data_IF_784738208325
#
_entry.id   IF_784738208325
#
_cell.length_a   1.000
_cell.length_b   1.000
_cell.length_c   1.000
_cell.angle_alpha   90.00
_cell.angle_beta   90.00
_cell.angle_gamma   90.00
#
_symmetry.space_group_name_H-M   'P 1'
#
loop_
_entity.id
_entity.type
_entity.pdbx_description
1 polymer ?
#
# COMPACT_ATOMS: atom_id res chain seq x y z
N UNK A 1 57.72 -6.41 -22.61
CA UNK A 1 56.31 -7.30 -21.74
C UNK A 1 55.84 -6.83 -20.99
N UNK A 2 54.71 -6.48 -21.07
CA UNK A 2 53.55 -5.99 -20.26
C UNK A 2 53.30 -6.85 -19.44
N UNK A 3 53.35 -6.64 -17.93
CA UNK A 3 52.74 -7.55 -16.63
C UNK A 3 51.14 -7.37 -16.78
N UNK A 4 50.57 -8.19 -17.10
CA UNK A 4 49.26 -8.49 -17.15
C UNK A 4 48.65 -8.62 -15.90
N UNK A 5 48.19 -7.29 -14.87
CA UNK A 5 47.23 -7.18 -13.64
C UNK A 5 47.00 -8.15 -13.30
N UNK A 6 46.85 -9.55 -12.54
CA UNK A 6 46.04 -10.32 -11.55
C UNK A 6 44.87 -9.50 -11.40
N UNK A 7 43.65 -9.94 -11.10
CA UNK A 7 42.43 -9.16 -10.93
C UNK A 7 42.73 -9.49 -9.07
N UNK A 8 42.81 -8.66 -8.11
CA UNK A 8 43.44 -8.76 -6.83
C UNK A 8 42.05 -10.00 -6.35
N UNK A 9 42.53 -10.63 -5.36
CA UNK A 9 41.56 -11.75 -4.67
C UNK A 9 40.60 -10.62 -4.15
N UNK A 10 39.33 -11.32 -4.54
CA UNK A 10 37.95 -10.69 -3.40
C UNK A 10 37.92 -10.62 -1.82
N UNK A 11 38.29 -9.55 -1.42
CA UNK A 11 38.06 -9.78 0.06
C UNK A 11 37.14 -10.51 1.25
N UNK A 12 37.58 -11.68 2.17
CA UNK A 12 37.24 -12.29 2.75
C UNK A 12 35.71 -11.78 2.87
N UNK A 13 35.77 -10.67 3.38
CA UNK A 13 34.21 -9.73 3.21
C UNK A 13 33.01 -9.52 1.90
N UNK A 14 33.44 -9.81 1.30
CA UNK A 14 32.98 -9.65 0.01
C UNK A 14 32.53 -10.64 -0.56
N UNK A 15 32.96 -11.97 -0.46
CA UNK A 15 32.70 -13.00 -0.63
C UNK A 15 31.66 -14.06 0.21
N UNK A 16 31.45 -13.13 1.85
CA UNK A 16 30.73 -13.45 2.31
C UNK A 16 29.21 -12.99 2.37
N UNK A 17 29.71 -11.53 1.84
CA UNK A 17 28.31 -10.47 1.20
C UNK A 17 27.50 -11.70 0.26
N UNK A 18 28.29 -11.93 -0.78
CA UNK A 18 27.79 -12.65 -1.93
C UNK A 18 27.18 -13.98 -1.60
N UNK A 19 27.67 -14.53 -0.28
CA UNK A 19 27.09 -16.00 -0.04
C UNK A 19 25.80 -15.40 0.44
N UNK A 20 25.69 -14.68 1.32
CA UNK A 20 24.24 -14.16 1.80
C UNK A 20 23.41 -13.69 1.04
N UNK A 21 23.68 -13.20 -0.13
CA UNK A 21 22.53 -12.69 -1.27
C UNK A 21 22.28 -13.86 -2.03
N UNK A 22 22.85 -14.63 -1.97
CA UNK A 22 21.99 -16.20 -2.85
C UNK A 22 20.98 -17.05 -1.42
N UNK A 23 20.91 -16.23 0.06
CA UNK A 23 20.30 -17.32 0.58
C UNK A 23 18.53 -17.04 0.29
N UNK A 24 17.36 -17.73 0.27
CA UNK A 24 16.26 -17.83 -0.24
C UNK A 24 15.37 -16.06 0.76
N UNK A 25 14.78 -15.33 -0.53
CA UNK A 25 14.39 -14.02 -0.10
C UNK A 25 12.78 -14.29 1.66
N UNK A 26 13.15 -15.60 1.90
CA UNK A 26 12.15 -16.12 3.37
C UNK A 26 12.78 -15.18 4.43
N UNK A 27 11.93 -14.86 5.34
CA UNK A 27 12.55 -13.94 6.57
C UNK A 27 12.81 -14.32 7.85
N UNK A 28 13.01 -15.87 7.22
CA UNK A 28 13.37 -16.73 8.29
C UNK A 28 14.77 -17.33 7.48
N UNK A 29 15.39 -17.11 6.61
CA UNK A 29 16.43 -17.45 5.78
C UNK A 29 17.37 -16.40 6.63
N UNK A 30 17.35 -15.09 6.68
CA UNK A 30 18.18 -13.92 7.32
C UNK A 30 17.94 -14.30 8.38
N UNK A 31 17.32 -14.19 9.74
CA UNK A 31 16.92 -14.68 10.62
C UNK A 31 17.90 -15.91 11.19
N UNK A 32 17.79 -16.82 10.70
CA UNK A 32 18.74 -17.97 10.71
C UNK A 32 20.05 -17.91 9.97
N UNK A 33 20.85 -16.73 9.59
CA UNK A 33 21.99 -16.52 8.95
C UNK A 33 22.70 -15.54 10.43
N UNK A 34 21.72 -14.78 10.93
CA UNK A 34 22.11 -13.63 11.99
C UNK A 34 22.28 -14.59 13.17
N UNK A 35 21.75 -15.38 13.53
CA UNK A 35 22.14 -15.85 14.82
C UNK A 35 23.46 -16.81 14.42
N UNK A 36 24.33 -16.99 13.12
CA UNK A 36 25.31 -18.23 12.91
C UNK A 36 26.80 -17.25 13.89
N UNK A 37 26.92 -15.82 13.40
CA UNK A 37 27.70 -15.42 14.18
C UNK A 37 27.46 -13.69 14.35
N UNK A 38 28.03 -12.76 15.14
CA UNK A 38 28.11 -11.32 15.13
C UNK A 38 28.83 -10.78 13.44
N UNK A 39 29.23 -11.76 13.00
CA UNK A 39 30.07 -10.99 11.78
C UNK A 39 28.57 -10.65 10.53
N UNK A 40 27.75 -12.18 10.56
CA UNK A 40 26.65 -12.59 9.31
C UNK A 40 25.77 -11.07 10.16
N UNK A 41 25.41 -11.38 11.31
CA UNK A 41 24.56 -10.40 12.21
C UNK A 41 25.20 -9.18 11.73
N UNK A 42 25.92 -8.43 11.46
CA UNK A 42 26.43 -7.44 11.15
C UNK A 42 26.32 -7.00 9.53
N UNK A 43 26.60 -7.87 8.79
CA UNK A 43 26.17 -7.78 7.31
C UNK A 43 24.50 -7.85 7.42
N UNK A 44 23.97 -8.15 7.52
CA UNK A 44 22.45 -8.49 7.62
C UNK A 44 21.94 -7.47 8.05
N UNK A 45 22.38 -6.51 9.25
CA UNK A 45 22.38 -5.56 9.95
C UNK A 45 22.08 -4.47 8.79
N UNK A 46 23.10 -4.16 8.10
CA UNK A 46 23.32 -3.39 7.29
C UNK A 46 22.32 -2.98 6.05
N UNK A 47 21.97 -1.82 6.06
CA UNK A 47 20.99 -1.21 5.19
C UNK A 47 21.55 -1.53 3.73
N UNK A 48 23.31 -1.06 3.54
CA UNK A 48 23.74 -1.60 2.36
C UNK A 48 23.33 -3.30 1.19
N UNK A 49 23.27 -3.93 2.78
CA UNK A 49 23.61 -5.58 2.27
C UNK A 49 22.10 -5.42 1.99
N UNK A 50 20.82 -4.88 2.67
CA UNK A 50 19.69 -5.19 2.65
C UNK A 50 18.93 -4.73 1.38
N UNK A 51 19.58 -3.37 0.78
CA UNK A 51 19.15 -3.00 -0.35
C UNK A 51 19.70 -3.96 -1.32
N UNK A 52 20.75 -4.74 -1.53
CA UNK A 52 21.58 -5.43 -2.69
C UNK A 52 20.75 -6.54 -2.80
N UNK A 53 20.27 -7.07 -1.15
CA UNK A 53 19.41 -8.55 -1.24
C UNK A 53 17.32 -8.29 -1.54
N UNK A 54 17.18 -7.34 -1.42
CA UNK A 54 15.88 -6.84 -2.27
C UNK A 54 16.00 -6.67 -3.79
N UNK A 55 17.32 -5.88 -4.39
CA UNK A 55 17.45 -5.92 -6.03
C UNK A 55 17.71 -7.11 -6.33
N UNK A 56 18.46 -8.03 -6.00
CA UNK A 56 18.94 -9.32 -6.58
C UNK A 56 17.77 -9.99 -6.28
N UNK A 57 16.49 -10.52 -5.44
CA UNK A 57 15.46 -10.80 -5.22
C UNK A 57 14.39 -10.71 -5.86
N UNK A 58 14.42 -9.03 -5.99
CA UNK A 58 13.02 -8.11 -7.07
C UNK A 58 12.30 -8.22 -6.45
N UNK A 59 11.27 -9.64 -5.70
CA UNK A 59 10.05 -10.01 -5.17
C UNK A 59 10.00 -9.43 -3.61
N UNK A 60 9.52 -8.71 -2.72
CA UNK A 60 9.29 -8.37 -1.91
C UNK A 60 8.85 -9.65 -0.82
N UNK A 61 9.35 -10.27 0.00
CA UNK A 61 8.85 -11.12 0.59
C UNK A 61 7.34 -11.16 1.04
N UNK A 62 6.73 -11.83 0.52
CA UNK A 62 5.52 -11.94 1.26
C UNK A 62 4.59 -12.04 2.83
N UNK A 63 4.66 -10.77 3.46
CA UNK A 63 4.86 -11.13 5.00
C UNK A 63 3.76 -11.61 6.07
N UNK A 64 2.65 -11.61 4.96
CA UNK A 64 1.46 -12.12 5.79
C UNK A 64 0.47 -11.07 4.85
N UNK A 65 -1.11 -11.19 5.27
CA UNK A 65 -2.32 -11.05 4.75
C UNK A 65 -3.09 -9.89 5.79
N UNK A 66 -3.95 -9.14 5.15
CA UNK A 66 -4.89 -8.36 5.61
C UNK A 66 -6.55 -9.37 5.59
N UNK A 67 -7.07 -9.53 6.61
CA UNK A 67 -8.59 -10.51 6.20
C UNK A 67 -9.75 -9.56 6.42
N UNK A 68 -10.33 -8.89 5.77
CA UNK A 68 -11.27 -7.81 6.25
C UNK A 68 -12.49 -8.58 6.71
N UNK A 69 -13.08 -8.27 8.07
CA UNK A 69 -13.90 -8.63 8.58
C UNK A 69 -14.87 -7.44 8.13
N UNK A 70 -16.82 -7.81 8.69
CA UNK A 70 -17.40 -7.02 9.12
C UNK A 70 -17.18 -5.90 9.88
N UNK A 71 -16.29 -6.68 11.05
CA UNK A 71 -16.30 -5.48 12.14
C UNK A 71 -14.83 -5.43 12.19
N UNK A 72 -13.60 -4.42 11.52
CA UNK A 72 -12.23 -4.67 11.64
C UNK A 72 -11.68 -5.48 10.47
N UNK A 73 -10.42 -5.59 10.73
CA UNK A 73 -9.75 -6.48 10.10
C UNK A 73 -8.85 -7.15 11.25
N UNK A 74 -8.24 -8.17 10.10
CA UNK A 74 -7.26 -8.87 10.86
C UNK A 74 -5.91 -9.18 9.96
N UNK A 75 -4.81 -9.50 10.88
CA UNK A 75 -3.28 -9.78 9.86
C UNK A 75 -2.97 -10.87 10.38
N UNK A 76 -2.92 -11.83 9.05
CA UNK A 76 -2.53 -13.40 9.28
C UNK A 76 -0.90 -12.76 8.79
N UNK A 77 -0.07 -13.07 9.43
CA UNK A 77 1.64 -13.24 9.39
C UNK A 77 1.47 -14.67 8.28
N UNK A 78 2.25 -15.14 7.41
CA UNK A 78 2.94 -15.79 7.04
C UNK A 78 4.21 -16.38 7.91
N UNK A 79 4.10 -17.69 7.93
CA UNK A 79 5.49 -18.64 8.55
C UNK A 79 6.76 -17.91 8.62
N UNK A 80 7.43 -17.75 9.61
CA UNK A 80 9.02 -17.04 9.71
C UNK A 80 9.17 -15.69 10.04
N UNK A 81 7.68 -15.04 9.36
CA UNK A 81 7.65 -13.74 9.74
C UNK A 81 7.02 -13.20 11.73
N UNK A 82 7.49 -13.33 12.74
CA UNK A 82 7.16 -12.79 13.84
C UNK A 82 7.00 -11.35 13.46
N UNK A 83 5.85 -10.60 13.27
CA UNK A 83 5.43 -9.30 13.51
C UNK A 83 5.47 -8.88 14.75
N UNK A 84 6.05 -7.92 15.29
CA UNK A 84 5.79 -7.42 16.74
C UNK A 84 3.94 -7.46 17.14
N UNK A 85 3.70 -8.58 17.05
CA UNK A 85 2.00 -8.69 17.29
C UNK A 85 1.65 -7.62 18.61
N UNK A 86 1.75 -7.28 18.95
CA UNK A 86 2.10 -5.78 20.41
C UNK A 86 1.73 -4.39 19.47
N UNK A 87 2.17 -4.09 17.87
CA UNK A 87 2.19 -3.05 17.34
C UNK A 87 0.86 -3.20 16.26
N UNK A 88 0.02 -4.47 15.88
CA UNK A 88 -1.05 -4.59 15.31
C UNK A 88 -1.87 -4.01 16.28
N UNK A 89 -2.45 -2.61 15.71
CA UNK A 89 -4.14 -2.28 16.82
C UNK A 89 -4.60 -3.82 16.61
N UNK A 90 -5.59 -3.33 17.83
CA UNK A 90 -7.10 -3.75 17.64
C UNK A 90 -7.60 -2.94 16.30
N UNK A 91 -7.81 -3.63 15.47
CA UNK A 91 -8.06 -2.64 14.60
C UNK A 91 -10.04 -2.82 14.45
N UNK A 92 -10.59 -3.20 15.58
CA UNK A 92 -12.03 -3.29 16.00
C UNK A 92 -12.08 -2.03 15.30
N UNK A 93 -13.45 -1.85 14.37
CA UNK A 93 -14.11 -0.96 14.18
C UNK A 93 -13.32 -0.08 13.00
N UNK A 94 -12.31 -0.43 12.53
CA UNK A 94 -11.48 0.11 11.33
C UNK A 94 -11.46 -0.59 10.02
N UNK A 95 -12.26 0.20 9.46
CA UNK A 95 -12.24 -0.16 8.05
C UNK A 95 -11.05 0.03 7.07
N UNK A 96 -10.79 -2.15 6.68
CA UNK A 96 -9.42 -1.89 5.49
C UNK A 96 -9.98 -1.96 4.63
N UNK A 97 -9.91 -0.75 3.71
CA UNK A 97 -9.93 -0.14 2.52
C UNK A 97 -8.80 0.04 1.32
N UNK A 98 -7.60 -0.12 1.61
CA UNK A 98 -6.65 -0.46 0.54
C UNK A 98 -5.19 -1.34 1.39
N UNK A 99 -4.41 -1.68 0.58
CA UNK A 99 -3.13 -2.24 1.18
C UNK A 99 -2.14 -2.24 -0.13
N UNK A 100 -1.07 -1.65 -0.27
CA UNK A 100 -0.25 -1.52 -1.04
C UNK A 100 0.92 -0.88 -0.70
N UNK A 101 1.98 -1.47 -1.62
CA UNK A 101 3.28 -0.93 -1.36
C UNK A 101 3.83 -0.94 -0.02
N UNK A 102 3.48 -2.23 0.91
CA UNK A 102 4.08 -2.15 2.42
C UNK A 102 2.75 -1.14 3.22
N UNK A 103 1.79 -0.49 2.30
CA UNK A 103 1.10 0.27 3.48
C UNK A 103 -0.42 -0.24 3.60
N UNK A 104 -1.04 -0.19 4.91
CA UNK A 104 -2.20 -0.47 4.73
C UNK A 104 -2.97 0.46 5.49
N UNK A 105 -4.09 0.60 4.83
CA UNK A 105 -4.97 2.29 5.07
C UNK A 105 -6.42 1.80 5.60
N UNK A 106 -6.81 2.05 6.70
CA UNK A 106 -8.02 2.29 7.33
C UNK A 106 -9.24 3.69 7.51
N UNK A 107 -9.69 3.46 7.47
CA UNK A 107 -11.03 4.37 7.96
C UNK A 107 -11.39 3.95 9.30
N UNK A 108 -11.60 5.19 9.99
CA UNK A 108 -12.37 5.11 10.98
C UNK A 108 -13.46 6.17 10.59
N UNK A 109 -14.91 5.47 11.15
CA UNK A 109 -16.10 6.53 10.40
C UNK A 109 -16.01 7.17 12.02
N UNK A 110 -16.24 7.07 13.11
CA UNK A 110 -16.24 7.11 14.43
C UNK A 110 -15.42 8.63 14.65
N UNK A 111 -14.19 8.28 14.36
CA UNK A 111 -13.71 9.56 14.82
C UNK A 111 -13.10 10.73 13.46
N UNK A 112 -13.98 10.09 12.30
CA UNK A 112 -13.37 10.57 10.91
C UNK A 112 -11.90 11.27 10.50
N UNK A 113 -11.34 9.95 10.78
CA UNK A 113 -9.87 10.03 10.13
C UNK A 113 -9.33 8.79 9.33
N UNK A 114 -8.72 8.67 8.86
CA UNK A 114 -7.97 7.61 8.03
C UNK A 114 -6.43 7.36 8.76
N UNK A 115 -6.08 6.04 8.94
CA UNK A 115 -5.16 5.21 9.46
C UNK A 115 -4.16 4.54 8.52
N UNK A 116 -2.70 5.46 8.08
CA UNK A 116 -1.98 5.35 7.14
C UNK A 116 -1.27 4.72 7.86
N UNK A 117 -0.95 3.16 7.85
CA UNK A 117 -0.03 1.82 8.08
C UNK A 117 1.29 1.47 7.98
N UNK A 118 2.80 1.44 8.20
CA UNK A 118 3.21 0.91 7.73
C UNK A 118 3.65 -0.18 8.50
N UNK A 119 3.21 -1.69 8.74
CA UNK A 119 3.67 -2.46 9.46
C UNK A 119 5.09 -3.16 9.36
N UNK A 120 5.89 -2.47 8.14
CA UNK A 120 6.80 -3.49 8.34
C UNK A 120 7.95 -2.01 8.84
N UNK A 121 8.22 -0.69 9.20
CA UNK A 121 8.37 0.12 9.51
C UNK A 121 8.00 0.41 11.04
N UNK A 122 6.92 0.04 11.71
CA UNK A 122 6.32 0.30 12.86
C UNK A 122 5.65 1.96 12.69
N UNK A 123 5.69 2.45 11.44
CA UNK A 123 5.33 3.70 11.25
C UNK A 123 3.86 4.04 11.11
N UNK A 124 2.95 5.07 12.21
CA UNK A 124 1.97 5.17 11.19
C UNK A 124 1.81 7.07 11.16
N UNK A 125 0.47 7.25 10.73
CA UNK A 125 0.19 8.29 10.51
C UNK A 125 -1.66 8.82 10.28
N UNK A 126 -2.08 9.82 11.18
CA UNK A 126 -3.93 9.58 11.40
C UNK A 126 -3.47 10.84 10.74
N UNK A 127 -5.10 10.94 9.36
CA UNK A 127 -5.44 11.73 8.80
C UNK A 127 -6.69 12.66 9.01
N UNK A 128 -7.04 13.23 8.94
CA UNK A 128 -7.81 13.76 9.66
C UNK A 128 -9.48 14.45 8.14
N UNK A 129 -10.48 13.39 8.34
CA UNK A 129 -11.47 13.93 7.22
C UNK A 129 -11.59 15.32 6.85
N UNK A 130 -11.44 15.57 5.54
CA UNK A 130 -11.55 16.98 5.33
C UNK A 130 -12.83 17.69 5.86
N UNK A 131 -12.71 18.74 6.40
CA UNK A 131 -14.17 19.53 7.08
C UNK A 131 -15.00 19.70 7.06
N UNK A 132 -15.00 20.06 5.45
CA UNK A 132 -15.94 20.20 4.53
C UNK A 132 -16.73 18.88 4.50
N UNK A 133 -16.42 17.73 5.14
CA UNK A 133 -17.58 16.43 5.02
C UNK A 133 -17.44 16.26 6.18
N UNK A 134 -17.57 16.64 7.39
CA UNK A 134 -18.05 16.54 8.66
C UNK A 134 -19.43 16.22 8.68
N UNK A 135 -20.04 17.21 7.78
CA UNK A 135 -21.64 17.03 7.67
C UNK A 135 -22.07 15.73 7.34
N UNK A 136 -22.20 14.54 7.93
CA UNK A 136 -22.58 13.43 7.64
C UNK A 136 -23.63 13.25 6.92
N UNK A 137 -24.68 14.07 6.93
CA UNK A 137 -26.28 13.88 7.10
C UNK A 137 -26.46 14.07 5.12
N UNK A 138 -25.01 14.95 4.36
CA UNK A 138 -25.55 15.24 2.94
C UNK A 138 -24.58 14.01 2.56
N UNK A 139 -23.39 14.02 2.87
CA UNK A 139 -22.48 12.87 2.21
C UNK A 139 -21.89 11.84 3.21
N UNK A 140 -21.89 10.76 2.35
CA UNK A 140 -20.92 9.14 3.04
C UNK A 140 -19.68 9.01 2.29
N UNK A 141 -18.68 8.62 3.28
CA UNK A 141 -17.46 8.60 2.48
C UNK A 141 -17.89 6.94 2.50
N UNK A 142 -17.07 6.22 1.54
CA UNK A 142 -16.89 5.23 1.18
C UNK A 142 -15.70 4.15 1.42
N UNK A 143 -14.55 4.48 0.82
CA UNK A 143 -13.66 4.06 0.38
C UNK A 143 -12.46 5.47 0.64
N UNK A 144 -11.30 5.00 0.43
CA UNK A 144 -9.93 5.75 -0.09
C UNK A 144 -8.80 4.78 -0.63
N UNK A 145 -7.49 5.42 -0.67
CA UNK A 145 -6.64 4.64 -1.74
C UNK A 145 -5.28 5.35 -1.25
N UNK A 146 -4.45 4.92 -1.26
CA UNK A 146 -2.87 5.57 -0.87
C UNK A 146 -1.83 5.49 -1.86
N UNK A 147 -1.41 6.57 -2.28
CA UNK A 147 -0.20 6.52 -3.36
C UNK A 147 0.97 7.01 -2.81
N UNK A 148 2.19 6.09 -1.94
CA UNK A 148 3.45 6.40 -1.89
C UNK A 148 4.42 6.73 -2.85
N UNK A 149 5.05 7.91 -2.43
CA UNK A 149 5.71 8.24 -3.86
C UNK A 149 6.81 7.49 -3.76
N UNK A 150 7.60 7.50 -4.82
CA UNK A 150 8.69 6.89 -4.76
C UNK A 150 9.88 7.94 -4.45
N UNK A 151 10.42 7.37 -3.31
CA UNK A 151 11.65 8.24 -3.02
C UNK A 151 12.79 8.00 -3.85
N UNK A 152 13.15 9.52 -4.71
CA UNK A 152 13.80 9.25 -5.77
C UNK A 152 15.26 8.50 -5.48
N UNK A 153 15.91 8.33 -4.06
CA UNK A 153 17.17 7.67 -3.78
C UNK A 153 16.62 6.00 -3.01
N UNK A 154 15.56 5.62 -3.76
CA UNK A 154 15.69 4.15 -3.23
C UNK A 154 14.89 3.47 -4.52
N UNK A 155 15.64 2.45 -5.94
CA UNK A 155 14.61 1.72 -6.50
C UNK A 155 13.47 0.39 -6.09
N UNK A 156 13.63 0.58 -4.77
CA UNK A 156 12.54 -0.90 -4.15
C UNK A 156 11.62 -0.05 -3.66
N UNK A 157 10.47 -0.71 -4.14
CA UNK A 157 9.20 -0.15 -3.74
C UNK A 157 8.92 -0.97 -2.69
N UNK A 158 9.42 -1.42 -1.27
CA UNK A 158 9.20 -1.72 0.04
C UNK A 158 9.56 -0.94 0.92
N UNK A 159 10.25 0.08 0.91
CA UNK A 159 10.41 0.96 1.99
C UNK A 159 9.77 2.44 2.05
N UNK A 160 8.46 2.45 1.61
CA UNK A 160 7.71 2.95 2.20
C UNK A 160 7.70 3.77 3.44
N UNK A 161 8.33 4.69 3.88
CA UNK A 161 8.50 5.29 5.18
C UNK A 161 7.65 6.46 5.85
N UNK A 162 6.52 6.34 4.78
CA UNK A 162 5.14 7.39 5.14
C UNK A 162 5.93 8.74 5.11
N UNK A 163 7.23 8.63 4.53
CA UNK A 163 7.65 10.39 4.36
C UNK A 163 7.29 11.44 3.36
N UNK A 164 6.33 10.32 2.52
CA UNK A 164 5.81 11.34 1.21
C UNK A 164 4.68 10.34 0.79
N UNK A 165 2.98 10.68 0.71
CA UNK A 165 2.49 10.37 0.08
C UNK A 165 1.42 11.00 -0.30
N UNK A 166 0.03 10.44 -0.94
CA UNK A 166 -0.64 11.05 -1.45
C UNK A 166 -2.15 10.15 -0.76
N UNK A 167 -3.19 10.65 -0.68
CA UNK A 167 -4.59 9.59 -0.24
C UNK A 167 -5.30 10.22 -1.33
N UNK A 168 -6.45 9.12 -1.97
CA UNK A 168 -7.89 9.29 -2.68
C UNK A 168 -8.61 9.13 -1.60
N UNK A 169 -9.47 10.33 -1.67
CA UNK A 169 -10.66 9.51 -0.34
C UNK A 169 -12.05 9.90 -1.65
N UNK A 170 -12.99 8.63 -1.78
CA UNK A 170 -13.77 8.83 -2.20
C UNK A 170 -15.22 8.44 -1.19
N UNK A 171 -16.20 8.70 -1.82
CA UNK A 171 -17.59 9.12 -1.23
C UNK A 171 -18.97 9.02 -2.03
N UNK A 172 -19.87 9.45 -1.46
CA UNK A 172 -20.90 9.62 -2.42
C UNK A 172 -21.62 10.46 -1.49
N UNK A 173 -23.01 11.57 -2.48
CA UNK A 173 -23.59 12.32 -1.98
C UNK A 173 -25.33 11.72 -2.33
N UNK A 174 -25.66 10.79 -1.76
CA UNK A 174 -26.74 9.93 -1.73
C UNK A 174 -28.29 10.56 -2.34
N UNK A 175 -27.83 11.95 -1.97
CA UNK A 175 -29.44 12.98 -2.36
C UNK A 175 -29.49 13.77 -3.82
N UNK A 176 -28.40 13.72 -3.90
CA UNK A 176 -27.62 13.75 -5.30
C UNK A 176 -27.32 13.21 -6.66
N UNK A 177 -27.13 11.87 -6.54
CA UNK A 177 -26.79 10.83 -7.49
C UNK A 177 -25.53 11.24 -8.02
N UNK A 178 -24.68 11.95 -7.64
CA UNK A 178 -22.84 12.05 -7.61
C UNK A 178 -21.96 11.23 -6.73
N UNK A 179 -20.97 10.98 -7.00
CA UNK A 179 -19.71 10.08 -6.21
C UNK A 179 -19.00 12.06 -5.91
N UNK A 180 -18.12 11.91 -5.03
CA UNK A 180 -17.02 12.86 -5.16
C UNK A 180 -15.79 12.10 -4.73
N UNK A 181 -14.47 13.05 -5.06
CA UNK A 181 -13.27 12.51 -4.69
C UNK A 181 -12.31 13.78 -4.56
N UNK A 182 -11.44 13.51 -2.97
CA UNK A 182 -10.67 14.38 -2.41
C UNK A 182 -9.34 14.38 -2.53
N UNK A 183 -8.31 14.47 -2.78
CA UNK A 183 -6.78 14.85 -3.02
C UNK A 183 -6.07 15.28 -1.65
N UNK A 184 -6.25 13.97 -0.60
CA UNK A 184 -4.65 14.72 0.37
C UNK A 184 -3.39 14.35 -0.05
N UNK A 185 -2.07 15.53 0.42
CA UNK A 185 -1.07 15.35 0.43
C UNK A 185 -0.03 15.53 1.51
N UNK A 186 0.93 14.43 1.94
CA UNK A 186 1.28 14.52 2.99
C UNK A 186 2.75 15.57 2.89
N UNK A 187 2.44 16.10 2.15
CA UNK A 187 3.89 17.00 2.23
C UNK A 187 3.39 18.19 2.52
N UNK A 188 2.09 18.66 1.65
CA UNK A 188 1.54 19.85 2.49
C UNK A 188 0.85 20.02 3.88
N UNK A 189 0.18 19.02 3.68
CA UNK A 189 -0.82 18.14 5.07
C UNK A 189 -1.82 19.02 4.85
N UNK A 190 -2.41 19.00 3.57
CA UNK A 190 -3.65 19.82 3.14
C UNK A 190 -4.53 18.95 2.30
N UNK A 191 -6.07 19.22 2.48
CA UNK A 191 -6.83 18.22 1.64
C UNK A 191 -7.33 19.36 0.61
N UNK A 192 -7.23 18.63 -1.12
CA UNK A 192 -7.38 19.61 -2.15
C UNK A 192 -9.28 19.70 -2.20
N UNK A 193 -9.51 20.72 -2.90
CA UNK A 193 -10.83 20.80 -3.53
C UNK A 193 -11.44 19.19 -3.98
N UNK A 194 -12.52 19.33 -3.75
CA UNK A 194 -13.81 18.32 -3.93
C UNK A 194 -13.90 18.41 -5.46
N UNK A 195 -13.66 17.05 -6.31
CA UNK A 195 -13.91 16.62 -7.42
C UNK A 195 -15.45 15.68 -7.67
N UNK A 196 -16.51 16.13 -8.23
CA UNK A 196 -17.82 15.47 -8.32
C UNK A 196 -17.89 14.85 -9.57
N UNK A 197 -18.75 13.82 -10.08
CA UNK A 197 -18.69 13.38 -11.02
C UNK A 197 -20.52 12.54 -10.37
N UNK A 198 -21.22 12.62 -11.82
CA UNK A 198 -22.89 11.90 -11.87
C UNK A 198 -22.20 10.28 -11.49
N UNK A 199 -23.12 10.01 -10.97
CA UNK A 199 -22.80 8.63 -10.39
C UNK A 199 -24.06 7.72 -9.50
N UNK A 200 -24.27 6.65 -10.33
CA UNK A 200 -25.96 6.17 -10.03
C UNK A 200 -25.93 5.40 -8.68
N UNK A 201 -24.88 5.00 -8.39
CA UNK A 201 -24.33 3.66 -7.61
C UNK A 201 -23.22 3.83 -6.41
N UNK A 202 -23.23 3.56 -5.19
CA UNK A 202 -22.51 3.44 -4.29
C UNK A 202 -21.15 2.71 -5.26
N UNK A 203 -20.08 3.14 -4.54
CA UNK A 203 -18.52 2.19 -4.30
C UNK A 203 -19.39 0.71 -3.65
N UNK A 204 -18.86 -0.38 -4.40
CA UNK A 204 -19.07 -1.71 -3.66
C UNK A 204 -17.78 -2.34 -2.73
N UNK A 205 -17.74 -1.62 -1.91
CA UNK A 205 -16.68 -1.91 -0.92
C UNK A 205 -16.21 -3.05 -0.39
N UNK A 206 -16.80 -3.76 -0.69
CA UNK A 206 -16.49 -5.18 -0.54
C UNK A 206 -15.47 -5.71 -1.39
N UNK A 207 -15.38 -4.86 -3.32
CA UNK A 207 -14.64 -5.26 -4.08
C UNK A 207 -12.95 -4.19 -3.74
N UNK A 208 -11.55 -4.51 -3.51
CA UNK A 208 -10.74 -4.03 -3.92
C UNK A 208 -10.44 -3.22 -4.60
N UNK A 209 -10.35 -1.67 -4.70
CA UNK A 209 -10.17 -1.02 -6.05
C UNK A 209 -8.61 -1.31 -6.40
N UNK A 210 -8.40 -1.59 -7.35
CA UNK A 210 -7.44 -1.92 -8.71
C UNK A 210 -6.30 0.06 -9.20
N UNK A 211 -5.09 -0.19 -8.99
CA UNK A 211 -3.72 0.44 -9.38
C UNK A 211 -3.55 0.02 -11.01
N UNK A 212 -4.21 0.69 -12.25
CA UNK A 212 -3.88 0.78 -13.45
C UNK A 212 -2.82 1.61 -14.07
N UNK A 213 -2.06 1.46 -14.53
CA UNK A 213 -1.16 3.00 -14.24
C UNK A 213 -0.86 3.95 -13.35
N UNK A 214 -1.24 5.67 -13.81
CA UNK A 214 -1.40 6.16 -12.52
C UNK A 214 -2.79 6.27 -12.36
N UNK A 215 -3.45 5.40 -12.25
CA UNK A 215 -5.47 5.36 -12.13
C UNK A 215 -5.35 4.46 -11.51
N UNK A 216 -6.41 4.73 -10.54
CA UNK A 216 -7.16 4.13 -9.27
C UNK A 216 -9.05 4.04 -9.55
N UNK A 217 -9.06 2.53 -9.69
CA UNK A 217 -10.37 2.24 -10.54
C UNK A 217 -11.15 1.56 -9.09
N UNK A 218 -12.15 1.71 -8.93
CA UNK A 218 -13.29 1.09 -8.22
C UNK A 218 -14.70 0.28 -8.85
N UNK A 219 -14.74 -0.42 -8.59
CA UNK A 219 -16.12 -1.05 -8.63
C UNK A 219 -17.47 -0.69 -7.99
N UNK A 220 -18.59 0.09 -8.98
CA UNK A 220 -19.77 0.26 -8.43
C UNK A 220 -20.77 -1.14 -8.60
N UNK A 221 -22.19 -0.66 -7.69
CA UNK A 221 -22.77 -1.99 -7.60
C UNK A 221 -23.58 -1.97 -8.98
N UNK A 222 -23.67 -0.85 -9.50
CA UNK A 222 -24.29 -0.90 -11.52
C UNK A 222 -23.31 -1.81 -12.69
N UNK A 223 -22.17 -2.56 -12.14
CA UNK A 223 -21.05 -3.24 -12.27
C UNK A 223 -20.29 -1.92 -13.21
N UNK A 224 -20.82 -0.79 -13.26
CA UNK A 224 -19.47 0.33 -13.58
C UNK A 224 -18.30 0.54 -13.08
N UNK A 225 -17.25 1.28 -13.67
CA UNK A 225 -16.01 1.45 -12.93
C UNK A 225 -16.32 3.15 -12.76
N UNK A 226 -15.66 3.45 -11.44
CA UNK A 226 -15.67 4.94 -11.19
C UNK A 226 -14.02 4.69 -10.95
N UNK A 227 -13.59 5.85 -11.75
CA UNK A 227 -12.20 6.06 -11.68
C UNK A 227 -11.80 7.54 -11.49
N UNK A 228 -10.35 7.48 -11.13
CA UNK A 228 -9.62 8.68 -10.19
C UNK A 228 -8.33 8.66 -11.28
N UNK A 229 -7.95 9.47 -12.09
CA UNK A 229 -6.33 9.47 -12.58
C UNK A 229 -5.69 10.77 -12.18
N UNK A 230 -4.55 10.22 -11.09
CA UNK A 230 -3.66 11.31 -10.84
C UNK A 230 -3.25 12.18 -11.34
N UNK A 231 -2.49 11.83 -12.71
CA UNK A 231 -2.10 12.65 -13.85
C UNK A 231 -2.59 13.77 -14.12
N UNK A 232 -3.96 13.42 -14.75
CA UNK A 232 -4.84 14.82 -15.32
C UNK A 232 -5.81 15.34 -14.21
N UNK A 233 -5.78 14.48 -12.69
CA UNK A 233 -6.89 14.66 -11.91
C UNK A 233 -8.29 15.08 -12.27
N UNK A 234 -8.56 13.48 -13.17
CA UNK A 234 -9.86 12.95 -13.44
C UNK A 234 -10.64 12.04 -12.82
N UNK A 235 -11.92 12.84 -12.79
CA UNK A 235 -12.82 11.87 -11.72
C UNK A 235 -14.15 11.46 -12.83
N UNK A 236 -14.20 10.40 -13.18
CA UNK A 236 -14.84 10.12 -14.19
C UNK A 236 -15.73 8.57 -13.85
N UNK A 237 -17.46 8.08 -14.01
CA UNK A 237 -17.91 6.99 -14.44
C UNK A 237 -17.14 6.34 -15.77
N UNK A 238 -17.05 5.06 -15.97
CA UNK A 238 -16.83 4.12 -17.42
C UNK A 238 -17.68 3.25 -16.94
N UNK A 239 -19.01 3.12 -17.83
CA UNK A 239 -19.76 2.84 -18.48
C UNK A 239 -19.36 1.31 -18.46
N UNK A 240 -20.29 -0.07 -18.21
CA UNK A 240 -19.90 -1.34 -18.92
C UNK A 240 -20.14 -1.73 -19.83
N UNK A 241 -19.44 -2.18 -20.79
CA UNK A 241 -20.01 -2.49 -22.19
C UNK A 241 -20.96 -3.11 -22.19
N UNK A 242 -21.81 -2.41 -23.18
CA UNK A 242 -23.46 -2.99 -23.58
C UNK A 242 -23.79 -4.71 -23.42
N UNK A 243 -22.02 -5.30 -24.00
CA UNK A 243 -22.19 -6.92 -24.35
C UNK A 243 -21.96 -7.84 -23.20
N UNK A 244 -21.69 -6.82 -21.99
CA UNK A 244 -21.38 -7.55 -20.86
C UNK A 244 -22.59 -8.53 -20.27
N UNK A 245 -23.95 -8.41 -21.00
CA UNK A 245 -25.25 -8.94 -20.40
C UNK A 245 -25.07 -10.51 -21.25
N UNK A 246 -24.44 -10.46 -22.31
CA UNK A 246 -24.62 -11.98 -23.16
C UNK A 246 -23.50 -12.62 -22.39
N UNK A 247 -24.45 -14.02 -21.93
CA UNK A 247 -23.75 -15.40 -21.27
C UNK A 247 -23.63 -15.55 -20.24
N UNK A 248 -24.47 -15.09 -19.25
CA UNK A 248 -25.21 -16.68 -18.32
C UNK A 248 -26.61 -17.08 -18.70
N UNK A 249 -26.09 -17.94 -19.63
CA UNK A 249 -27.16 -19.25 -19.96
C UNK A 249 -26.70 -20.38 -19.37
N UNK A 250 -27.71 -20.90 -18.32
CA UNK A 250 -27.32 -22.13 -17.84
C UNK A 250 -27.35 -23.24 -18.47
#
# INVERSE_FOLDING_TARGET
MSRRSSPAPLDDGDLLEEILLRLPPKPSSLRRASIVCRRWRGILADRRFIRRFRKHHRKPPLLGYFDRKYEGADFTAMSGFTANMTSIPRLCHLNLVDCRHGVALFLDHALCEILVWNPIAGVRRHVAFPPWLNNRCDCVVETSAVLCSASDDLPVHGDCHLSAFKLVLVGEYPNQAKAFTCLYESKSDTWRKVITTAARYAVYVNRPNVLVGNTLCWLLYSADLLQFDFGNQKFVVIEKPADAYAHVNC
#
